data_IF_334753260149
#
_entry.id   IF_334753260149
#
_cell.length_a   1.000
_cell.length_b   1.000
_cell.length_c   1.000
_cell.angle_alpha   90.00
_cell.angle_beta   90.00
_cell.angle_gamma   90.00
#
_symmetry.space_group_name_H-M   'P 1'
#
loop_
_entity.id
_entity.type
_entity.pdbx_description
1 polymer ?
#
# COMPACT_ATOMS: atom_id res chain seq x y z
N UNK A 1 16.39 29.18 -5.74
CA UNK A 1 17.73 28.97 -5.55
C UNK A 1 17.87 27.80 -4.40
N UNK A 2 17.71 26.63 -4.13
CA UNK A 2 17.65 26.00 -3.15
C UNK A 2 19.18 25.26 -2.54
N UNK A 3 19.35 25.20 -1.38
CA UNK A 3 20.31 25.32 -0.40
C UNK A 3 20.74 23.46 -0.81
N UNK A 4 21.94 23.46 -1.47
CA UNK A 4 22.77 21.93 -1.22
C UNK A 4 23.12 21.64 0.37
N UNK A 5 22.09 20.66 0.71
CA UNK A 5 22.63 19.66 1.99
C UNK A 5 23.60 18.92 1.77
N UNK A 6 24.72 18.88 2.30
CA UNK A 6 25.94 18.32 1.99
C UNK A 6 25.79 17.11 2.55
N UNK A 7 25.25 15.68 2.22
CA UNK A 7 25.75 14.39 3.00
C UNK A 7 27.02 14.58 3.37
N UNK A 8 27.60 14.32 4.22
CA UNK A 8 29.27 13.71 4.41
C UNK A 8 28.99 12.05 4.09
N UNK A 9 30.30 12.18 3.21
CA UNK A 9 30.46 9.95 2.57
C UNK A 9 30.98 9.57 3.46
N UNK A 10 30.85 8.47 3.56
CA UNK A 10 30.98 7.41 4.30
C UNK A 10 32.40 7.52 4.81
N UNK A 11 33.04 7.92 5.98
CA UNK A 11 34.78 7.91 6.40
C UNK A 11 35.04 6.71 7.09
N UNK A 12 35.52 5.97 5.86
CA UNK A 12 36.41 4.41 6.41
C UNK A 12 37.21 4.88 7.29
N UNK A 13 37.29 5.07 8.49
CA UNK A 13 38.57 5.12 9.18
C UNK A 13 38.76 3.45 9.64
N UNK A 14 39.33 3.35 8.25
CA UNK A 14 40.60 2.05 8.86
C UNK A 14 41.76 2.26 9.78
N UNK A 15 41.32 2.32 11.25
CA UNK A 15 42.09 2.65 12.29
C UNK A 15 42.19 1.61 13.54
N UNK A 16 43.09 0.69 13.12
CA UNK A 16 43.83 -0.59 14.23
C UNK A 16 44.61 0.75 14.93
N UNK A 17 44.09 0.59 16.23
CA UNK A 17 44.28 1.14 17.40
C UNK A 17 43.90 0.57 18.63
N UNK A 18 44.62 -0.01 19.12
CA UNK A 18 44.49 -0.44 20.91
C UNK A 18 43.36 -0.66 21.37
N UNK A 19 42.68 -1.70 21.37
CA UNK A 19 42.19 -2.51 22.52
C UNK A 19 42.82 -1.76 24.12
N UNK A 20 43.07 -0.63 23.71
CA UNK A 20 43.45 0.12 25.57
C UNK A 20 41.96 0.50 26.38
N UNK A 21 41.67 -0.53 27.18
CA UNK A 21 40.68 -0.34 28.01
C UNK A 21 41.08 1.07 28.51
N UNK A 22 40.39 2.41 28.34
CA UNK A 22 40.67 3.37 29.41
C UNK A 22 40.15 3.36 30.54
N UNK A 23 40.27 3.52 32.02
CA UNK A 23 40.17 3.06 33.20
C UNK A 23 38.40 3.35 33.24
N UNK A 24 37.91 4.29 32.51
CA UNK A 24 36.47 4.43 32.57
C UNK A 24 35.82 3.56 32.01
N UNK A 25 36.22 2.50 30.98
CA UNK A 25 35.36 1.55 30.34
C UNK A 25 35.04 0.57 31.45
N UNK A 26 35.79 0.01 32.27
CA UNK A 26 35.78 -1.00 33.49
C UNK A 26 34.55 -0.48 34.01
N UNK A 27 34.55 0.98 34.58
CA UNK A 27 33.78 1.42 35.46
C UNK A 27 32.26 0.58 35.40
N UNK A 28 31.57 0.16 36.45
CA UNK A 28 30.49 -0.32 36.65
C UNK A 28 29.26 0.28 36.15
N UNK A 29 29.32 1.24 36.18
CA UNK A 29 28.29 2.71 35.67
C UNK A 29 28.07 3.10 33.89
N UNK A 30 30.04 2.96 33.73
CA UNK A 30 29.82 3.17 32.20
C UNK A 30 29.44 1.39 31.46
N UNK A 31 29.62 0.56 32.03
CA UNK A 31 29.28 -0.77 31.88
C UNK A 31 27.60 -0.88 31.30
N UNK A 32 27.00 -0.68 32.62
CA UNK A 32 25.25 -0.60 32.26
C UNK A 32 24.98 0.50 31.31
N UNK A 33 25.28 1.81 31.18
CA UNK A 33 25.06 3.07 30.45
C UNK A 33 25.21 2.46 28.53
N UNK A 34 25.96 1.27 28.65
CA UNK A 34 26.41 1.12 27.19
C UNK A 34 25.54 -0.09 27.11
N UNK A 35 24.85 -0.98 27.80
CA UNK A 35 24.42 -2.43 27.95
C UNK A 35 22.69 -1.60 27.43
N UNK A 36 22.07 -0.64 28.05
CA UNK A 36 20.90 -0.10 27.71
C UNK A 36 21.22 0.54 26.90
N UNK A 37 21.99 1.56 26.06
CA UNK A 37 21.93 1.78 24.37
C UNK A 37 22.00 0.87 24.23
N UNK A 38 22.95 -0.04 24.17
CA UNK A 38 23.06 -1.71 23.01
C UNK A 38 21.58 -2.10 23.00
N UNK A 39 20.63 -2.11 23.55
CA UNK A 39 19.72 -2.80 23.70
C UNK A 39 18.78 -1.87 23.20
N UNK A 40 18.46 -0.16 23.69
CA UNK A 40 17.49 0.92 22.68
C UNK A 40 17.69 0.66 21.15
N UNK A 41 19.18 0.59 21.12
CA UNK A 41 19.62 0.49 19.63
C UNK A 41 19.32 -0.82 18.49
N UNK A 42 19.36 -2.03 19.57
CA UNK A 42 18.36 -3.24 19.33
C UNK A 42 17.02 -3.36 19.14
N UNK A 43 16.46 -2.46 19.83
CA UNK A 43 14.91 -2.28 19.91
C UNK A 43 14.33 -1.34 18.91
N UNK A 44 15.12 -0.38 18.25
CA UNK A 44 15.07 0.34 17.05
C UNK A 44 15.04 0.00 15.88
N UNK A 45 16.34 -0.96 15.94
CA UNK A 45 16.66 -2.04 14.78
C UNK A 45 15.01 -3.07 14.50
N UNK A 46 15.36 -3.43 15.52
CA UNK A 46 14.23 -4.49 15.29
C UNK A 46 12.45 -3.87 14.41
N UNK A 47 12.22 -2.31 15.45
CA UNK A 47 11.30 -1.88 15.17
C UNK A 47 10.93 -1.12 13.86
N UNK A 48 12.51 -0.83 13.29
CA UNK A 48 12.02 -0.70 11.68
C UNK A 48 12.11 -1.77 11.07
N UNK A 49 12.92 -2.64 11.27
CA UNK A 49 12.71 -4.04 10.13
C UNK A 49 11.40 -4.48 10.40
N UNK A 50 10.79 -4.70 11.75
CA UNK A 50 8.98 -5.12 11.64
C UNK A 50 8.40 -4.03 10.91
N UNK A 51 8.28 -2.70 11.23
CA UNK A 51 7.46 -1.79 10.53
C UNK A 51 7.71 -2.06 8.47
N UNK A 52 8.44 -2.29 8.68
CA UNK A 52 9.06 -2.57 6.85
C UNK A 52 8.52 -3.78 6.49
N UNK A 53 8.58 -4.91 7.29
CA UNK A 53 7.81 -6.62 7.29
C UNK A 53 6.43 -5.68 7.13
N UNK A 54 5.73 -4.93 8.49
CA UNK A 54 4.49 -4.79 7.96
C UNK A 54 3.67 -4.54 6.93
N UNK A 55 4.79 -3.14 6.63
CA UNK A 55 4.26 -2.78 5.58
C UNK A 55 4.33 -3.54 4.61
N UNK A 56 5.13 -4.05 4.30
CA UNK A 56 5.04 -5.08 2.95
C UNK A 56 3.86 -6.43 2.90
N UNK A 57 3.82 -6.97 4.59
CA UNK A 57 2.57 -8.06 4.47
C UNK A 57 0.69 -6.72 3.99
N UNK A 58 1.34 -5.64 4.23
CA UNK A 58 0.24 -4.74 3.83
C UNK A 58 -0.31 -4.59 2.50
N UNK A 59 0.88 -4.35 1.99
CA UNK A 59 0.97 -4.46 0.64
C UNK A 59 0.28 -5.70 -0.29
N UNK A 60 0.86 -6.83 0.13
CA UNK A 60 0.52 -8.19 -0.25
C UNK A 60 -0.82 -8.28 0.06
N UNK A 61 -1.13 -7.87 1.29
CA UNK A 61 -2.57 -8.11 1.25
C UNK A 61 -3.68 -6.96 0.40
N UNK A 62 -3.20 -6.14 0.18
CA UNK A 62 -4.25 -5.22 -0.46
C UNK A 62 -4.31 -5.73 -1.72
N UNK A 63 -3.27 -6.24 -2.07
CA UNK A 63 -3.12 -6.55 -3.90
C UNK A 63 -3.96 -7.99 -4.16
N UNK A 64 -4.27 -8.70 -3.03
CA UNK A 64 -4.81 -10.10 -2.91
C UNK A 64 -6.30 -9.49 -2.94
N UNK A 65 -7.05 -8.33 -2.22
CA UNK A 65 -7.88 -8.11 -1.84
C UNK A 65 -8.62 -7.08 -3.46
N UNK A 66 -7.48 -6.74 -3.50
CA UNK A 66 -8.03 -6.23 -4.98
C UNK A 66 -8.36 -6.90 -6.11
N UNK A 67 -7.80 -7.77 -6.32
CA UNK A 67 -7.79 -9.05 -7.39
C UNK A 67 -9.24 -9.59 -6.92
N UNK A 68 -9.39 -9.52 -5.76
CA UNK A 68 -10.99 -10.33 -5.11
C UNK A 68 -12.09 -9.56 -5.46
N UNK A 69 -11.75 -7.82 -5.56
CA UNK A 69 -12.90 -6.99 -5.87
C UNK A 69 -13.03 -7.13 -7.26
N UNK A 70 -11.96 -7.00 -8.12
CA UNK A 70 -11.77 -6.80 -9.16
C UNK A 70 -12.90 -8.15 -9.70
N UNK A 71 -12.32 -9.26 -9.52
CA UNK A 71 -13.36 -10.85 -9.79
C UNK A 71 -14.80 -10.25 -9.77
N UNK A 72 -14.87 -9.86 -8.63
CA UNK A 72 -16.42 -10.17 -8.33
C UNK A 72 -17.05 -8.76 -8.96
N UNK A 73 -16.61 -8.04 -9.01
CA UNK A 73 -16.84 -6.78 -10.31
C UNK A 73 -17.50 -7.03 -11.51
N UNK A 74 -15.70 -7.78 -12.07
CA UNK A 74 -15.99 -8.81 -13.25
C UNK A 74 -17.10 -9.89 -13.73
N UNK A 75 -17.76 -10.38 -12.50
CA UNK A 75 -18.72 -11.33 -12.13
C UNK A 75 -20.01 -10.81 -12.14
N UNK A 76 -20.30 -9.62 -11.76
CA UNK A 76 -21.18 -8.78 -11.68
C UNK A 76 -21.79 -8.37 -12.76
N UNK A 77 -20.76 -7.48 -13.91
CA UNK A 77 -20.93 -6.88 -14.93
C UNK A 77 -21.16 -7.93 -15.70
N UNK A 78 -20.58 -9.24 -15.57
CA UNK A 78 -21.14 -10.51 -16.71
C UNK A 78 -22.83 -10.32 -16.49
N UNK A 79 -22.94 -10.82 -15.11
CA UNK A 79 -24.90 -11.04 -14.43
C UNK A 79 -25.41 -9.90 -15.21
N UNK A 80 -25.22 -8.51 -15.12
CA UNK A 80 -26.01 -7.26 -15.48
C UNK A 80 -25.92 -7.18 -17.00
N UNK A 81 -24.56 -7.87 -18.04
CA UNK A 81 -24.76 -8.43 -19.30
C UNK A 81 -25.74 -9.34 -19.72
N UNK A 82 -25.86 -10.09 -18.95
CA UNK A 82 -26.71 -11.56 -19.41
C UNK A 82 -28.15 -10.73 -18.85
N UNK A 83 -28.42 -10.51 -17.74
CA UNK A 83 -29.99 -9.74 -17.84
C UNK A 83 -30.47 -8.82 -18.75
N UNK A 84 -29.62 -7.85 -19.07
CA UNK A 84 -29.37 -7.10 -20.21
C UNK A 84 -30.26 -7.84 -21.37
N UNK A 85 -29.16 -9.31 -21.85
CA UNK A 85 -29.46 -9.58 -23.08
C UNK A 85 -31.03 -10.55 -22.45
N UNK A 86 -31.31 -11.10 -21.26
CA UNK A 86 -32.54 -11.71 -21.13
C UNK A 86 -33.64 -10.52 -21.54
N UNK A 87 -33.27 -9.06 -21.37
CA UNK A 87 -34.48 -7.93 -21.45
C UNK A 87 -34.72 -8.19 -22.41
N UNK A 88 -33.38 -7.79 -23.44
CA UNK A 88 -33.90 -7.48 -25.21
C UNK A 88 -34.00 -8.58 -26.03
N UNK A 89 -33.78 -10.31 -25.35
CA UNK A 89 -34.50 -10.97 -26.28
C UNK A 89 -36.16 -10.80 -26.02
N UNK A 90 -36.16 -10.87 -24.58
CA UNK A 90 -38.03 -9.98 -24.45
C UNK A 90 -38.46 -9.37 -25.05
N UNK A 91 -37.57 -8.40 -25.49
CA UNK A 91 -38.34 -6.83 -26.13
C UNK A 91 -38.98 -7.01 -27.36
N UNK A 92 -38.17 -8.33 -27.84
CA UNK A 92 -38.84 -9.10 -29.53
C UNK A 92 -39.64 -9.67 -29.26
N UNK A 93 -40.46 -10.02 -28.31
CA UNK A 93 -41.42 -11.00 -27.96
C UNK A 93 -42.69 -9.31 -27.56
N UNK A 94 -42.93 -8.37 -28.41
CA UNK A 94 -43.47 -7.17 -28.49
C UNK A 94 -44.78 -6.82 -26.71
N UNK A 95 -44.71 -6.97 -26.11
CA UNK A 95 -45.52 -6.70 -25.11
C UNK A 95 -45.14 -5.92 -24.23
N UNK A 96 -43.62 -5.74 -23.87
CA UNK A 96 -42.79 -5.06 -22.80
C UNK A 96 -41.69 -4.14 -23.42
N UNK A 97 -41.82 -3.78 -24.89
CA UNK A 97 -40.75 -2.69 -25.53
C UNK A 97 -40.51 -1.19 -24.57
N UNK A 98 -42.01 -1.07 -25.24
CA UNK A 98 -41.49 0.43 -24.15
C UNK A 98 -41.21 0.56 -22.46
N UNK A 99 -41.11 -0.42 -22.17
CA UNK A 99 -40.77 -0.14 -20.39
C UNK A 99 -39.61 -0.61 -20.01
N UNK A 100 -38.78 -1.34 -21.22
CA UNK A 100 -37.90 -2.06 -21.40
C UNK A 100 -36.39 -0.43 -21.78
N UNK A 101 -37.21 0.46 -22.58
CA UNK A 101 -36.19 1.51 -22.83
C UNK A 101 -35.85 2.78 -21.72
N UNK A 102 -36.71 2.41 -20.76
CA UNK A 102 -36.91 3.34 -19.92
C UNK A 102 -35.91 3.06 -18.64
N UNK A 103 -35.64 1.49 -18.84
CA UNK A 103 -34.88 0.88 -17.71
C UNK A 103 -33.39 1.19 -18.32
N UNK A 104 -33.05 1.03 -19.59
CA UNK A 104 -32.08 1.06 -20.38
C UNK A 104 -31.28 2.52 -20.34
N UNK A 105 -32.31 3.33 -20.24
CA UNK A 105 -32.03 5.01 -19.96
C UNK A 105 -31.20 5.54 -18.57
N UNK A 106 -32.33 4.84 -17.98
CA UNK A 106 -31.86 5.02 -16.42
C UNK A 106 -29.97 4.40 -16.22
N UNK A 107 -30.06 3.18 -16.69
CA UNK A 107 -29.16 2.42 -16.60
C UNK A 107 -28.03 2.74 -16.79
N UNK A 108 -28.07 3.97 -18.13
CA UNK A 108 -26.75 4.55 -18.64
C UNK A 108 -26.80 5.45 -18.48
N UNK A 109 -27.52 6.35 -17.43
CA UNK A 109 -26.98 7.79 -16.72
C UNK A 109 -25.86 7.25 -15.25
N UNK A 110 -26.13 5.96 -14.68
CA UNK A 110 -25.52 5.20 -14.06
C UNK A 110 -23.76 4.72 -14.27
N UNK A 111 -23.87 5.29 -15.74
CA UNK A 111 -22.21 4.42 -17.08
C UNK A 111 -21.48 5.75 -16.70
N UNK A 112 -22.09 6.57 -16.87
CA UNK A 112 -20.76 8.17 -16.85
C UNK A 112 -20.89 8.32 -15.80
N UNK A 113 -20.42 7.96 -14.43
CA UNK A 113 -19.68 7.83 -13.17
C UNK A 113 -18.38 7.59 -13.44
N UNK A 114 -17.85 7.76 -14.88
CA UNK A 114 -16.27 7.75 -14.82
C UNK A 114 -15.39 7.69 -13.66
N UNK A 115 -14.51 6.33 -13.72
CA UNK A 115 -13.71 6.41 -12.78
C UNK A 115 -12.54 7.84 -12.68
N UNK A 116 -13.21 8.47 -11.24
CA UNK A 116 -12.06 9.41 -11.24
C UNK A 116 -11.49 8.96 -10.52
N UNK A 117 -10.38 7.90 -11.05
CA UNK A 117 -8.83 8.09 -9.99
C UNK A 117 -8.26 9.63 -9.82
N UNK A 118 -8.31 9.11 -8.02
CA UNK A 118 -7.97 10.58 -7.79
C UNK A 118 -6.26 10.17 -8.17
N UNK A 119 -6.05 11.06 -8.41
CA UNK A 119 -4.27 11.43 -9.04
C UNK A 119 -3.52 11.54 -7.68
N UNK A 120 -3.28 10.90 -7.52
CA UNK A 120 -2.22 10.45 -6.47
C UNK A 120 -1.16 11.61 -6.62
N UNK A 121 -0.75 12.87 -6.11
CA UNK A 121 0.36 13.73 -6.28
C UNK A 121 1.27 13.10 -5.55
N UNK A 122 2.43 12.64 -6.49
CA UNK A 122 3.95 12.29 -5.69
C UNK A 122 4.38 14.03 -5.04
N UNK A 123 3.90 14.02 -3.95
CA UNK A 123 5.15 15.34 -3.13
C UNK A 123 6.27 14.73 -3.20
#
# INVERSE_FOLDING_TARGET
MPARRRTAGPSTSTGGGSTETSPQSDDPAYKLKRKKNNEAVQRTREKTKKSAEERKNRIEFLKEDNVKLQTSIDSEKKHIAWLRGLILEGKKNAQNAAAIDEINELLQSSEDDEDVIPQYKND
#
